data_IF_508466709182
#
_entry.id   IF_508466709182
#
_cell.length_a   1.000
_cell.length_b   1.000
_cell.length_c   1.000
_cell.angle_alpha   90.00
_cell.angle_beta   90.00
_cell.angle_gamma   90.00
#
_symmetry.space_group_name_H-M   'P 1'
#
loop_
_entity.id
_entity.type
_entity.pdbx_description
1 polymer ?
#
# COMPACT_ATOMS: atom_id res chain seq x y z
N UNK A 1 -6.76 28.86 -7.48
CA UNK A 1 -4.97 29.17 -7.45
C UNK A 1 -4.56 27.89 -7.13
N UNK A 2 -3.92 26.95 -8.10
CA UNK A 2 -3.21 26.17 -7.66
C UNK A 2 -1.56 26.68 -6.86
N UNK A 3 -1.74 26.11 -5.63
CA UNK A 3 -0.66 26.12 -4.82
C UNK A 3 0.70 25.31 -5.68
N UNK A 4 1.55 26.17 -6.62
CA UNK A 4 2.71 25.60 -7.07
C UNK A 4 3.37 25.20 -5.56
N UNK A 5 3.39 24.01 -5.69
CA UNK A 5 4.53 23.81 -4.36
C UNK A 5 6.12 23.95 -4.84
N UNK A 6 6.58 24.47 -4.22
CA UNK A 6 8.10 24.92 -4.15
C UNK A 6 9.18 24.14 -4.38
N UNK A 7 10.10 24.03 -5.75
CA UNK A 7 10.81 22.61 -6.21
C UNK A 7 11.69 22.27 -5.27
N UNK A 8 11.86 22.89 -4.26
CA UNK A 8 12.62 22.71 -2.75
C UNK A 8 11.98 21.51 -2.17
N UNK A 9 10.89 21.91 -1.80
CA UNK A 9 9.72 21.03 -1.04
C UNK A 9 9.71 19.54 -1.40
N UNK A 10 9.51 19.52 -2.67
CA UNK A 10 9.23 18.39 -3.80
C UNK A 10 10.74 17.68 -3.78
N UNK A 11 11.62 18.10 -4.14
CA UNK A 11 12.85 17.79 -3.38
C UNK A 11 13.28 16.96 -2.11
N UNK A 12 12.82 17.99 -1.07
CA UNK A 12 12.87 17.30 0.39
C UNK A 12 11.97 15.73 0.47
N UNK A 13 10.80 15.72 0.37
CA UNK A 13 9.95 15.10 0.42
C UNK A 13 10.06 13.52 -0.49
N UNK A 14 10.79 13.99 -1.78
CA UNK A 14 11.31 12.68 -2.31
C UNK A 14 12.25 12.28 -1.66
N UNK A 15 13.56 13.16 -1.01
CA UNK A 15 14.75 12.47 -0.43
C UNK A 15 14.39 11.94 0.74
N UNK A 16 13.38 12.16 1.14
CA UNK A 16 13.12 11.49 2.48
C UNK A 16 11.86 10.43 2.31
N UNK A 17 11.20 9.34 0.96
CA UNK A 17 10.84 8.47 0.39
C UNK A 17 12.25 7.57 0.56
N UNK A 18 13.28 8.11 -0.30
CA UNK A 18 14.21 7.58 -0.69
C UNK A 18 14.98 7.12 0.82
N UNK A 19 14.78 8.15 1.64
CA UNK A 19 16.00 7.58 2.83
C UNK A 19 14.66 6.44 3.75
N UNK A 20 13.42 6.39 3.35
CA UNK A 20 12.78 5.40 3.96
C UNK A 20 12.79 4.28 3.74
N UNK A 21 13.15 4.14 2.12
CA UNK A 21 13.06 2.65 1.61
C UNK A 21 14.44 2.43 2.04
N UNK A 22 15.52 2.70 2.01
CA UNK A 22 17.07 2.56 2.05
C UNK A 22 16.90 2.08 3.58
N UNK A 23 16.08 2.81 5.17
CA UNK A 23 16.10 1.93 6.09
C UNK A 23 15.57 1.00 6.16
N UNK A 24 14.15 0.64 5.05
CA UNK A 24 13.29 -0.45 5.49
C UNK A 24 13.94 -1.59 4.71
N UNK A 25 15.08 -1.24 3.78
CA UNK A 25 16.01 -2.33 3.35
C UNK A 25 17.05 -2.68 3.93
N UNK A 26 17.09 -2.35 5.56
CA UNK A 26 18.14 -2.23 6.46
C UNK A 26 19.44 -1.89 6.03
N UNK A 27 19.75 -1.15 4.89
CA UNK A 27 21.04 -0.73 4.51
C UNK A 27 20.85 0.94 5.02
N UNK A 28 22.45 1.03 5.26
CA UNK A 28 23.41 2.32 5.72
C UNK A 28 23.45 2.97 4.52
N UNK A 29 23.98 4.36 4.36
CA UNK A 29 24.49 4.65 3.16
C UNK A 29 26.10 4.32 2.54
N UNK A 30 26.79 3.87 3.51
CA UNK A 30 27.63 2.87 3.30
C UNK A 30 27.55 1.28 2.60
N UNK A 31 26.58 1.04 3.17
CA UNK A 31 26.31 -0.48 2.13
C UNK A 31 25.65 -0.17 1.05
N UNK A 32 24.61 0.81 0.25
CA UNK A 32 24.53 1.40 -0.53
C UNK A 32 25.58 1.34 -1.61
N UNK A 33 26.66 1.97 -1.44
CA UNK A 33 27.58 2.27 -1.96
C UNK A 33 28.61 0.99 -2.32
N UNK A 34 28.80 0.09 -1.13
CA UNK A 34 29.48 -0.95 -1.32
C UNK A 34 28.37 -2.36 -2.37
N UNK A 35 27.33 -2.34 -1.93
CA UNK A 35 26.68 -2.93 -2.40
C UNK A 35 25.96 -3.04 -3.60
N UNK A 36 25.91 -1.82 -4.68
CA UNK A 36 25.97 -0.76 -5.92
C UNK A 36 27.29 -0.98 -6.16
N UNK A 37 28.45 -1.57 -5.98
CA UNK A 37 29.92 -1.84 -6.72
C UNK A 37 30.76 -0.49 -7.40
N UNK A 38 29.93 1.05 -6.41
CA UNK A 38 30.57 2.28 -6.04
C UNK A 38 29.94 3.33 -7.05
N UNK A 39 28.47 2.28 -8.01
CA UNK A 39 27.98 3.10 -8.71
C UNK A 39 27.06 4.28 -7.75
N UNK A 40 26.44 4.25 -6.66
CA UNK A 40 25.79 4.58 -5.51
C UNK A 40 26.62 5.22 -4.66
N UNK A 41 27.52 6.66 -4.90
CA UNK A 41 28.25 6.56 -4.31
C UNK A 41 27.69 7.60 -2.19
N UNK A 42 27.68 6.66 -1.19
CA UNK A 42 27.22 7.57 0.26
C UNK A 42 26.96 9.19 0.06
N UNK A 43 27.89 9.75 -0.11
CA UNK A 43 27.98 11.22 -0.11
C UNK A 43 26.75 11.70 -1.17
N UNK A 44 26.75 11.33 -1.79
CA UNK A 44 25.52 11.97 -3.36
C UNK A 44 23.98 11.12 -2.94
N UNK A 45 23.71 9.86 -2.43
CA UNK A 45 23.06 9.20 -2.02
C UNK A 45 22.48 10.20 -0.97
N UNK A 46 23.19 10.40 0.13
CA UNK A 46 22.49 11.55 1.06
C UNK A 46 22.29 13.21 0.44
N UNK A 47 22.89 13.01 -0.26
CA UNK A 47 22.39 14.91 -1.23
C UNK A 47 20.87 14.48 -1.45
N UNK A 48 21.08 13.52 -2.39
CA UNK A 48 19.44 13.27 -2.69
C UNK A 48 18.46 12.96 -1.58
N UNK A 49 19.11 12.23 -0.39
CA UNK A 49 17.89 12.23 0.79
C UNK A 49 17.50 13.34 1.69
N UNK A 50 18.65 14.41 1.45
CA UNK A 50 17.69 15.57 2.00
C UNK A 50 17.48 16.54 1.31
N UNK A 51 17.52 16.80 0.13
CA UNK A 51 17.06 17.76 -0.96
C UNK A 51 18.00 18.69 -1.40
N UNK A 52 19.03 18.04 -0.99
CA UNK A 52 20.11 19.14 -1.04
C UNK A 52 21.07 19.13 -2.84
N UNK A 53 20.30 18.40 -3.21
CA UNK A 53 20.37 18.32 -4.31
C UNK A 53 19.56 17.21 -5.34
N UNK A 54 19.64 18.21 -6.96
CA UNK A 54 18.24 17.78 -7.52
C UNK A 54 18.58 16.20 -8.10
N UNK A 55 17.72 15.30 -8.46
CA UNK A 55 17.98 13.97 -9.05
C UNK A 55 16.84 13.84 -10.10
N UNK A 56 17.68 13.40 -10.91
CA UNK A 56 17.23 13.65 -12.49
C UNK A 56 16.21 12.09 -12.79
N UNK A 57 15.41 12.35 -13.46
CA UNK A 57 14.77 11.26 -13.44
C UNK A 57 15.35 9.74 -13.56
N UNK A 58 15.92 9.81 -14.88
CA UNK A 58 17.01 8.52 -14.80
C UNK A 58 17.54 7.58 -13.80
N UNK A 59 17.86 8.96 -13.05
CA UNK A 59 18.79 8.49 -11.67
C UNK A 59 17.48 7.77 -10.67
N UNK A 60 16.49 8.23 -10.54
CA UNK A 60 15.70 7.60 -10.04
C UNK A 60 14.86 6.43 -10.31
N UNK A 61 15.01 6.10 -11.53
CA UNK A 61 14.42 4.76 -11.93
C UNK A 61 15.58 4.35 -11.83
N UNK A 62 17.14 4.35 -12.24
CA UNK A 62 17.90 3.17 -11.60
C UNK A 62 18.37 3.07 -9.71
N UNK A 63 17.55 4.03 -9.37
CA UNK A 63 17.54 3.97 -7.46
C UNK A 63 16.45 3.08 -7.33
N UNK A 64 15.20 3.40 -8.00
CA UNK A 64 14.44 2.22 -7.61
C UNK A 64 14.64 0.91 -8.48
N UNK A 65 15.14 0.49 -9.47
CA UNK A 65 15.64 -0.66 -9.70
C UNK A 65 16.50 -1.80 -9.01
N UNK A 66 17.76 -0.69 -8.21
CA UNK A 66 18.53 -0.80 -7.44
C UNK A 66 18.00 -1.46 -6.12
N UNK A 67 17.08 -0.41 -6.02
CA UNK A 67 16.31 -0.93 -4.03
C UNK A 67 15.15 -2.00 -4.63
N UNK A 68 14.96 -2.33 -5.84
CA UNK A 68 14.02 -3.14 -6.21
C UNK A 68 12.40 -2.95 -5.56
N UNK A 69 11.51 -1.51 -5.86
CA UNK A 69 10.70 -0.93 -5.62
C UNK A 69 10.17 -0.39 -6.60
N UNK A 70 8.96 -0.45 -6.81
CA UNK A 70 8.05 0.57 -8.24
C UNK A 70 8.75 2.19 -7.95
N UNK A 71 8.78 2.74 -9.25
CA UNK A 71 9.13 4.36 -9.50
C UNK A 71 8.24 5.18 -8.43
N UNK A 72 7.02 4.85 -8.74
CA UNK A 72 5.98 5.89 -7.62
C UNK A 72 5.95 5.76 -6.67
N UNK A 73 6.84 4.88 -5.88
CA UNK A 73 6.98 4.68 -4.37
C UNK A 73 7.93 5.87 -3.98
N UNK A 74 8.90 6.29 -4.86
CA UNK A 74 9.66 6.79 -4.68
C UNK A 74 9.42 8.46 -4.82
N UNK A 75 8.49 8.39 -5.58
CA UNK A 75 7.45 9.92 -5.81
C UNK A 75 6.69 10.39 -4.84
N UNK A 76 6.89 11.62 -4.58
CA UNK A 76 6.50 12.59 -3.89
C UNK A 76 4.99 12.48 -4.36
N UNK A 77 3.58 12.30 -3.04
CA UNK A 77 2.45 12.30 -3.87
C UNK A 77 2.26 13.69 -4.29
N UNK A 78 2.33 13.99 -5.89
CA UNK A 78 2.37 15.37 -6.48
C UNK A 78 0.71 15.79 -6.45
N UNK A 79 0.04 16.48 -5.69
CA UNK A 79 -1.54 17.47 -5.63
C UNK A 79 -1.56 17.94 -3.99
N UNK A 80 -2.81 18.61 -3.92
CA UNK A 80 -2.78 18.40 -2.68
C UNK A 80 -3.83 16.86 -2.35
N UNK A 81 -2.96 16.23 -1.12
CA UNK A 81 -3.34 15.05 -0.72
C UNK A 81 -4.74 14.79 -1.01
N UNK A 82 -5.12 13.70 -1.17
CA UNK A 82 -6.62 13.34 -0.78
C UNK A 82 -6.29 13.34 0.29
N UNK A 83 -6.79 14.04 0.71
CA UNK A 83 -6.85 14.08 2.35
C UNK A 83 -7.36 13.00 3.25
N UNK A 84 -6.20 12.17 3.45
CA UNK A 84 -6.15 10.98 3.38
C UNK A 84 -4.61 10.88 4.08
N UNK A 85 -4.40 11.24 4.84
CA UNK A 85 -3.34 10.73 5.94
C UNK A 85 -3.58 9.49 5.74
N UNK A 86 -2.32 8.72 6.03
CA UNK A 86 -2.34 6.98 6.72
C UNK A 86 -2.99 6.95 7.63
N UNK A 87 -4.15 7.63 8.22
CA UNK A 87 -4.75 7.33 9.01
C UNK A 87 -6.23 6.12 8.11
N UNK A 88 -5.77 5.09 8.33
CA UNK A 88 -6.90 4.03 8.25
C UNK A 88 -7.57 4.25 6.68
N UNK A 89 -6.43 4.03 5.27
CA UNK A 89 -7.40 3.12 4.41
C UNK A 89 -8.36 1.97 4.87
N UNK A 90 -9.31 2.08 4.92
CA UNK A 90 -10.27 1.11 5.53
C UNK A 90 -9.96 -0.85 4.77
N UNK A 91 -9.45 -1.16 5.98
CA UNK A 91 -9.22 -2.73 5.44
C UNK A 91 -10.07 -3.56 6.33
N UNK A 92 -10.78 -4.36 5.41
CA UNK A 92 -11.37 -5.34 6.12
C UNK A 92 -10.84 -6.50 5.97
N UNK A 93 -10.90 -7.88 7.16
CA UNK A 93 -10.32 -9.14 7.12
C UNK A 93 -12.12 -9.51 7.56
N UNK A 94 -12.02 -10.65 6.11
CA UNK A 94 -13.46 -11.39 5.81
C UNK A 94 -13.09 -12.46 6.36
N UNK A 95 -14.14 -13.08 6.92
CA UNK A 95 -14.16 -14.21 7.34
C UNK A 95 -14.68 -15.26 6.07
N UNK A 96 -13.50 -15.79 5.47
CA UNK A 96 -13.79 -16.67 4.52
C UNK A 96 -14.99 -18.09 4.94
N UNK A 97 -15.20 -18.33 5.81
CA UNK A 97 -16.17 -19.77 6.28
C UNK A 97 -17.43 -19.00 6.33
N UNK A 98 -17.47 -18.16 7.23
CA UNK A 98 -18.93 -16.95 7.46
C UNK A 98 -19.50 -16.56 5.87
N UNK A 99 -18.36 -16.21 5.51
CA UNK A 99 -19.33 -16.11 3.54
C UNK A 99 -19.20 -16.72 3.41
N UNK A 100 -19.51 -18.30 3.20
CA UNK A 100 -19.90 -19.44 2.81
C UNK A 100 -21.16 -19.96 3.31
N UNK A 101 -21.63 -19.02 3.82
CA UNK A 101 -22.98 -19.29 5.45
C UNK A 101 -23.74 -18.21 4.32
N UNK A 102 -23.57 -17.23 3.81
CA UNK A 102 -24.07 -16.32 3.27
C UNK A 102 -25.11 -16.70 2.08
N UNK A 103 -26.27 -16.25 2.21
CA UNK A 103 -27.49 -16.99 0.86
C UNK A 103 -26.81 -15.91 -0.53
N UNK A 104 -26.71 -17.22 -1.37
CA UNK A 104 -25.99 -16.70 -2.73
C UNK A 104 -26.71 -15.74 -3.27
N UNK A 105 -27.61 -15.31 -3.22
CA UNK A 105 -28.69 -14.01 -3.96
C UNK A 105 -28.03 -12.57 -3.62
N UNK A 106 -27.41 -13.08 -1.97
CA UNK A 106 -26.45 -11.82 -1.53
C UNK A 106 -24.90 -11.79 -1.31
N UNK A 107 -24.48 -13.25 -1.39
CA UNK A 107 -23.32 -13.54 -1.10
C UNK A 107 -22.28 -13.62 -2.76
N UNK A 108 -22.94 -13.71 -3.62
CA UNK A 108 -22.31 -14.20 -4.80
C UNK A 108 -21.36 -13.20 -5.23
N UNK A 109 -21.54 -12.06 -5.72
CA UNK A 109 -20.36 -10.64 -5.80
C UNK A 109 -19.57 -11.20 -5.06
N UNK A 110 -19.14 -11.23 -3.97
CA UNK A 110 -18.31 -11.31 -2.55
C UNK A 110 -17.63 -12.49 -3.02
N UNK A 111 -18.13 -13.65 -2.96
CA UNK A 111 -18.04 -15.16 -2.81
C UNK A 111 -16.97 -14.90 -4.36
N UNK A 112 -17.28 -14.84 -5.56
CA UNK A 112 -16.66 -14.68 -6.87
C UNK A 112 -15.47 -14.02 -6.54
N UNK A 113 -15.38 -12.71 -5.43
CA UNK A 113 -14.51 -11.84 -6.06
C UNK A 113 -13.38 -12.69 -5.01
N UNK A 114 -13.74 -13.24 -3.97
CA UNK A 114 -12.92 -14.03 -3.37
C UNK A 114 -12.08 -15.21 -3.09
N UNK A 115 -12.98 -15.92 -4.43
CA UNK A 115 -12.28 -17.22 -5.16
C UNK A 115 -11.12 -16.35 -6.54
N UNK A 116 -11.35 -15.50 -6.69
CA UNK A 116 -10.41 -14.81 -7.82
C UNK A 116 -8.89 -14.32 -7.03
N UNK A 117 -9.07 -13.45 -5.82
CA UNK A 117 -8.28 -13.51 -5.14
C UNK A 117 -7.58 -14.45 -4.28
N UNK A 118 -8.24 -15.74 -3.90
CA UNK A 118 -7.36 -16.42 -3.64
C UNK A 118 -6.62 -17.25 -4.55
N UNK A 119 -6.83 -17.22 -5.80
CA UNK A 119 -6.26 -17.96 -6.69
C UNK A 119 -5.04 -16.81 -7.43
N UNK A 120 -5.16 -15.63 -7.74
CA UNK A 120 -3.86 -15.03 -7.91
C UNK A 120 -2.95 -15.14 -7.00
N UNK A 121 -3.35 -15.31 -5.56
CA UNK A 121 -2.32 -15.33 -4.38
C UNK A 121 -1.72 -17.30 -4.03
N UNK A 122 -2.42 -18.08 -4.68
CA UNK A 122 -2.31 -19.39 -4.40
C UNK A 122 -2.76 -19.66 -2.74
N UNK A 123 -3.39 -18.49 -2.42
CA UNK A 123 -3.73 -19.07 -1.02
C UNK A 123 -5.65 -19.76 -0.81
N UNK A 124 -5.01 -20.41 -1.42
CA UNK A 124 -6.68 -21.87 -1.01
C UNK A 124 -6.69 -22.29 0.04
N UNK A 125 -6.21 -22.22 1.07
CA UNK A 125 -6.25 -22.68 2.76
C UNK A 125 -7.12 -21.47 3.33
N UNK A 126 -6.66 -20.10 2.88
CA UNK A 126 -6.50 -19.23 4.04
C UNK A 126 -8.31 -19.43 4.48
N UNK A 127 -8.15 -18.81 5.99
CA UNK A 127 -9.71 -19.02 6.55
C UNK A 127 -10.24 -17.41 6.55
N UNK A 128 -9.49 -16.36 6.72
CA UNK A 128 -9.72 -15.16 6.20
C UNK A 128 -8.72 -14.35 5.08
N UNK A 129 -9.53 -13.32 4.60
CA UNK A 129 -8.92 -12.65 3.37
C UNK A 129 -8.90 -11.37 3.84
N UNK A 130 -8.12 -10.49 3.80
CA UNK A 130 -7.71 -8.39 3.63
C UNK A 130 -7.99 -8.17 2.68
N UNK A 131 -8.85 -7.29 2.83
CA UNK A 131 -9.53 -6.45 1.16
C UNK A 131 -9.20 -5.06 1.53
N UNK A 132 -8.69 -4.57 1.05
CA UNK A 132 -8.09 -3.10 0.65
C UNK A 132 -9.50 -2.28 0.30
N UNK A 133 -9.34 -0.83 0.77
CA UNK A 133 -9.90 0.35 -0.05
C UNK A 133 -10.32 0.20 -0.98
N UNK A 134 -9.41 0.36 -2.17
CA UNK A 134 -9.78 0.02 -3.49
C UNK A 134 -10.60 -1.10 -3.90
N UNK A 135 -10.57 -2.17 -3.26
CA UNK A 135 -11.60 -3.34 -3.46
C UNK A 135 -12.73 -3.39 -2.94
N UNK A 136 -12.54 -2.74 -1.67
CA UNK A 136 -14.01 -2.18 -1.18
C UNK A 136 -14.85 -1.52 -1.77
N UNK A 137 -14.23 -0.25 -2.76
CA UNK A 137 -14.57 0.29 -3.90
C UNK A 137 -15.42 -0.62 -5.05
N UNK A 138 -14.43 -1.36 -5.33
CA UNK A 138 -15.21 -2.44 -6.64
C UNK A 138 -16.35 -3.30 -5.89
N UNK A 139 -16.12 -3.57 -4.97
CA UNK A 139 -17.02 -4.34 -4.70
C UNK A 139 -18.60 -3.57 -4.23
N UNK A 140 -18.64 -2.32 -3.64
CA UNK A 140 -19.30 -1.41 -2.99
C UNK A 140 -20.35 -0.65 -4.89
N UNK A 141 -19.43 -0.81 -6.20
CA UNK A 141 -19.84 -0.88 -7.34
C UNK A 141 -20.71 -2.05 -7.53
N UNK A 142 -20.44 -3.14 -7.08
CA UNK A 142 -20.42 -4.40 -7.76
C UNK A 142 -22.03 -4.81 -7.15
N UNK A 143 -22.03 -4.03 -5.69
CA UNK A 143 -23.37 -4.61 -5.50
C UNK A 143 -24.14 -2.73 -5.03
N UNK A 144 -24.21 -2.09 -6.38
CA UNK A 144 -25.05 -0.95 -6.41
C UNK A 144 -25.09 -0.03 -5.25
N UNK A 145 -24.37 -0.05 -4.41
CA UNK A 145 -24.10 0.29 -3.23
C UNK A 145 -23.25 1.41 -2.43
N UNK A 146 -23.10 1.91 -1.58
CA UNK A 146 -21.99 3.02 -0.74
C UNK A 146 -20.98 2.25 0.33
N UNK A 147 -20.06 2.32 -0.04
CA UNK A 147 -18.86 1.83 1.07
C UNK A 147 -19.33 1.49 2.50
N UNK A 148 -19.81 2.82 2.47
CA UNK A 148 -20.36 2.59 4.25
C UNK A 148 -21.84 1.54 4.58
N UNK A 149 -22.64 1.33 3.27
CA UNK A 149 -23.66 0.36 3.27
C UNK A 149 -23.06 -0.87 3.09
N UNK A 150 -22.19 -1.06 2.57
CA UNK A 150 -21.55 -2.21 2.32
C UNK A 150 -20.95 -2.98 3.33
N UNK A 151 -19.94 -1.84 4.09
CA UNK A 151 -19.33 -2.22 5.50
C UNK A 151 -20.27 -2.64 6.40
N UNK A 152 -21.69 -2.45 6.37
CA UNK A 152 -22.40 -2.43 7.73
C UNK A 152 -23.02 -3.83 7.00
N UNK A 153 -23.21 -4.36 5.82
CA UNK A 153 -24.46 -5.54 5.84
C UNK A 153 -22.86 -6.43 5.60
N UNK A 154 -21.56 -6.44 6.12
CA UNK A 154 -20.69 -7.79 5.57
C UNK A 154 -20.48 -7.39 7.36
N UNK A 155 -20.75 -6.50 8.03
CA UNK A 155 -20.79 -6.61 9.98
C UNK A 155 -22.26 -7.04 10.10
N UNK A 156 -23.49 -7.60 9.53
CA UNK A 156 -24.41 -7.50 9.37
C UNK A 156 -24.61 -9.19 9.17
N UNK A 157 -24.06 -9.64 8.39
CA UNK A 157 -23.63 -10.89 7.73
C UNK A 157 -22.57 -11.69 9.03
N UNK A 158 -21.87 -10.41 9.92
CA UNK A 158 -20.41 -11.29 10.89
C UNK A 158 -19.59 -11.83 10.29
N UNK A 159 -19.37 -11.31 9.25
CA UNK A 159 -17.80 -11.61 8.15
C UNK A 159 -16.99 -10.51 8.40
N UNK A 160 -16.86 -9.39 8.78
CA UNK A 160 -16.07 -8.02 9.47
C UNK A 160 -15.44 -9.49 10.98
N UNK A 161 -14.19 -9.70 11.03
CA UNK A 161 -12.87 -9.58 11.75
C UNK A 161 -12.58 -8.30 12.75
N UNK A 162 -12.84 -8.69 13.88
CA UNK A 162 -11.75 -7.41 14.58
C UNK A 162 -10.27 -7.36 14.41
N UNK A 163 -9.82 -6.64 13.76
CA UNK A 163 -8.34 -7.17 13.50
C UNK A 163 -7.35 -6.98 14.29
N UNK A 164 -7.71 -7.20 15.78
CA UNK A 164 -7.09 -7.81 16.65
C UNK A 164 -6.86 -9.55 17.39
N UNK A 165 -6.57 -9.61 16.37
CA UNK A 165 -6.49 -11.18 16.56
C UNK A 165 -4.75 -11.42 17.67
N UNK A 166 -5.30 -11.04 18.96
CA UNK A 166 -4.98 -10.88 20.21
C UNK A 166 -4.46 -12.97 20.30
N UNK A 167 -3.57 -13.20 20.62
CA UNK A 167 -3.35 -14.55 21.19
C UNK A 167 -3.88 -15.28 22.23
N UNK A 168 -4.89 -15.33 22.44
CA UNK A 168 -5.60 -16.24 23.64
C UNK A 168 -5.27 -17.32 23.59
N UNK A 169 -4.28 -18.75 23.22
CA UNK A 169 -4.29 -19.62 24.05
C UNK A 169 -2.97 -19.58 24.67
N UNK A 170 -2.93 -20.52 25.84
CA UNK A 170 -1.85 -20.92 27.15
C UNK A 170 -0.88 -20.09 27.98
#
# INVERSE_FOLDING_TARGET
MVKVVADTDYARALGERLRNIRGQKGMSLRDVEHASGGVWKAAVVGAYERGDRNVTVPRLYDLAAFYGVPLSEILPDSGPAPTGTSEERRRVVLDLKRLQQVPDTQGDPLLRFAHTIQSLRGDFNGKVLTVREDDLMALALAYQTTLDDLSHRFKDWGLVTDGNGEASDA
#
